data_IF_738532836404
#
_entry.id   IF_738532836404
#
_cell.length_a   1.000
_cell.length_b   1.000
_cell.length_c   1.000
_cell.angle_alpha   90.00
_cell.angle_beta   90.00
_cell.angle_gamma   90.00
#
_symmetry.space_group_name_H-M   'P 1'
#
loop_
_entity.id
_entity.type
_entity.pdbx_description
1 polymer ?
#
# COMPACT_ATOMS: atom_id res chain seq x y z
N UNK A 1 3.90 -16.19 12.56
CA UNK A 1 4.68 -15.39 11.78
C UNK A 1 5.10 -14.52 12.92
N UNK A 2 6.46 -14.23 12.66
CA UNK A 2 6.94 -12.83 14.12
C UNK A 2 6.76 -11.40 13.38
N UNK A 3 6.38 -10.37 14.19
CA UNK A 3 6.17 -9.36 14.08
C UNK A 3 7.26 -8.99 12.94
N UNK A 4 8.25 -9.29 13.18
CA UNK A 4 10.12 -8.82 12.54
C UNK A 4 10.20 -9.38 11.20
N UNK A 5 9.32 -10.56 10.94
CA UNK A 5 9.20 -11.34 9.56
C UNK A 5 8.17 -10.23 8.59
N UNK A 6 6.97 -10.16 9.14
CA UNK A 6 6.09 -9.05 8.68
C UNK A 6 6.50 -8.11 8.09
N UNK A 7 7.55 -7.09 9.02
CA UNK A 7 7.73 -6.16 9.00
C UNK A 7 9.27 -5.94 7.43
N UNK A 8 10.02 -7.12 7.42
CA UNK A 8 11.18 -7.82 6.92
C UNK A 8 10.44 -7.90 5.73
N UNK A 9 9.31 -8.57 5.24
CA UNK A 9 8.55 -9.21 4.39
C UNK A 9 8.17 -7.93 3.16
N UNK A 10 7.42 -6.96 4.38
CA UNK A 10 7.17 -5.44 3.82
C UNK A 10 8.27 -4.78 2.72
N UNK A 11 9.44 -4.55 4.12
CA UNK A 11 10.46 -3.87 3.36
C UNK A 11 10.72 -4.57 2.00
N UNK A 12 11.11 -5.91 1.73
CA UNK A 12 11.56 -6.69 0.50
C UNK A 12 9.83 -6.33 -0.44
N UNK A 13 8.89 -6.72 -0.02
CA UNK A 13 8.02 -6.02 -1.38
C UNK A 13 8.11 -4.64 -2.29
N UNK A 14 8.39 -3.53 -1.13
CA UNK A 14 8.96 -2.15 -1.35
C UNK A 14 10.10 -2.33 -2.56
N UNK A 15 11.25 -2.88 -2.09
CA UNK A 15 12.59 -3.50 -3.04
C UNK A 15 11.80 -3.78 -4.36
N UNK A 16 11.02 -5.14 -3.86
CA UNK A 16 10.75 -5.54 -4.77
C UNK A 16 10.11 -4.86 -6.12
N UNK A 17 8.72 -3.83 -5.51
CA UNK A 17 8.18 -3.04 -6.76
C UNK A 17 9.35 -2.23 -7.39
N UNK A 18 9.95 -1.27 -6.38
CA UNK A 18 11.34 -0.58 -7.41
C UNK A 18 11.86 -1.40 -8.20
N UNK A 19 12.23 -2.91 -7.87
CA UNK A 19 12.78 -3.46 -8.70
C UNK A 19 12.72 -3.82 -10.36
N UNK A 20 11.13 -3.74 -10.03
CA UNK A 20 10.25 -4.10 -11.25
C UNK A 20 9.68 -2.38 -10.82
N UNK A 21 10.43 -1.74 -11.46
CA UNK A 21 9.57 -0.58 -12.08
C UNK A 21 8.01 -0.44 -11.55
N UNK A 22 7.69 -0.51 -10.50
CA UNK A 22 5.83 -0.95 -10.78
C UNK A 22 5.70 0.16 -9.55
N UNK A 23 6.67 1.52 -9.49
CA UNK A 23 6.23 2.91 -8.76
C UNK A 23 6.53 3.98 -9.05
N UNK A 24 5.92 5.16 -8.36
CA UNK A 24 6.12 6.33 -9.32
C UNK A 24 6.83 7.37 -7.83
N UNK A 25 8.06 7.30 -7.92
CA UNK A 25 9.07 8.36 -7.03
C UNK A 25 8.48 7.68 -5.80
N UNK A 26 8.49 8.86 -5.59
CA UNK A 26 7.86 8.63 -3.53
C UNK A 26 6.64 8.98 -3.43
N UNK A 27 6.03 8.54 -4.07
CA UNK A 27 4.37 9.07 -4.23
C UNK A 27 3.32 7.81 -3.86
N UNK A 28 4.11 6.63 -3.77
CA UNK A 28 3.38 5.21 -3.28
C UNK A 28 3.67 5.06 -1.69
N UNK A 29 2.88 4.38 -1.44
CA UNK A 29 2.53 3.85 -0.34
C UNK A 29 2.06 2.08 0.01
N UNK A 30 2.71 1.47 1.14
CA UNK A 30 2.20 0.13 1.45
C UNK A 30 2.28 0.09 3.11
N UNK A 31 1.12 -0.79 2.96
CA UNK A 31 1.14 -0.77 4.48
C UNK A 31 0.31 -2.23 5.59
N UNK A 32 0.60 -2.71 6.07
CA UNK A 32 0.49 -3.86 6.85
C UNK A 32 -0.04 -4.08 8.38
N UNK A 33 -1.57 -4.80 8.54
CA UNK A 33 -1.75 -5.26 10.17
C UNK A 33 -1.07 -6.14 10.55
N UNK A 34 -0.87 -5.80 11.54
CA UNK A 34 -0.18 -7.25 12.15
C UNK A 34 -1.48 -7.95 12.84
N UNK A 35 -1.58 -9.51 12.92
CA UNK A 35 -2.34 -9.76 13.87
C UNK A 35 -2.93 -9.89 15.02
N UNK A 36 -3.75 -9.96 15.12
CA UNK A 36 -4.80 -9.27 16.10
C UNK A 36 -4.80 -7.63 16.62
N UNK A 37 -4.29 -7.30 15.43
CA UNK A 37 -4.02 -5.28 15.65
C UNK A 37 -5.83 -5.10 15.58
N UNK A 38 -5.47 -3.94 16.43
CA UNK A 38 -7.29 -2.95 16.48
C UNK A 38 -7.29 -2.43 15.55
N UNK A 39 -6.36 -2.58 13.65
CA UNK A 39 -6.84 -1.80 12.98
C UNK A 39 -5.59 -0.91 12.66
N UNK A 40 -4.55 -1.12 13.98
CA UNK A 40 -3.55 -0.54 13.91
C UNK A 40 -2.86 -1.14 12.85
N UNK A 41 -1.54 -0.42 11.78
CA UNK A 41 -0.91 -0.67 10.39
C UNK A 41 0.26 0.20 10.50
N UNK A 42 1.22 -0.80 10.15
CA UNK A 42 2.56 -0.29 9.78
C UNK A 42 2.61 0.72 8.17
N UNK A 43 3.17 1.61 8.06
CA UNK A 43 3.36 1.90 6.34
C UNK A 43 4.58 2.91 6.40
N UNK A 44 4.94 3.11 5.55
CA UNK A 44 6.50 3.83 4.84
C UNK A 44 6.15 5.05 5.35
N UNK A 45 7.45 5.71 5.91
CA UNK A 45 7.62 7.12 5.89
C UNK A 45 7.35 8.28 4.71
N UNK A 46 6.92 9.17 4.56
CA UNK A 46 7.22 9.98 3.44
C UNK A 46 8.23 10.72 3.08
N UNK A 47 8.24 10.93 1.84
CA UNK A 47 9.80 10.88 1.00
C UNK A 47 10.69 9.83 0.92
N UNK A 48 10.43 8.36 1.38
CA UNK A 48 11.23 7.42 0.91
C UNK A 48 10.96 6.93 0.22
N UNK A 49 11.97 6.53 -1.46
CA UNK A 49 12.23 5.99 -2.24
C UNK A 49 11.73 4.74 -2.08
N UNK A 50 11.10 3.74 -2.45
CA UNK A 50 11.21 2.00 -2.33
C UNK A 50 12.19 1.06 -2.10
N UNK A 51 13.20 1.94 -3.20
CA UNK A 51 14.42 1.08 -2.95
C UNK A 51 15.23 1.13 -1.85
N UNK A 52 14.81 2.07 -0.82
CA UNK A 52 15.69 2.21 0.22
C UNK A 52 15.06 1.77 1.26
N UNK A 53 14.03 1.63 1.41
CA UNK A 53 12.71 1.40 2.78
C UNK A 53 13.34 -0.13 3.30
N UNK A 54 13.80 0.16 4.51
CA UNK A 54 13.77 -0.80 5.44
C UNK A 54 12.80 -1.41 6.60
N UNK A 55 12.83 -2.32 7.26
CA UNK A 55 12.13 -2.95 8.26
C UNK A 55 11.77 -1.67 9.36
N UNK A 56 12.94 -1.32 9.82
CA UNK A 56 13.31 -0.43 10.50
C UNK A 56 12.36 1.33 10.15
N UNK A 57 12.31 1.79 9.05
CA UNK A 57 12.07 2.53 8.31
C UNK A 57 10.41 2.68 8.21
N UNK A 58 9.59 1.57 8.91
CA UNK A 58 7.96 1.37 8.80
C UNK A 58 7.48 2.26 10.01
N UNK A 59 6.72 3.32 9.67
CA UNK A 59 5.74 4.05 11.04
C UNK A 59 4.56 3.18 11.03
N UNK A 60 4.44 3.06 12.88
CA UNK A 60 3.28 2.42 13.44
C UNK A 60 2.14 3.80 13.35
N UNK A 61 1.32 3.36 13.06
CA UNK A 61 0.41 4.04 13.28
C UNK A 61 -1.08 3.37 13.76
N UNK A 62 -1.09 3.79 14.91
CA UNK A 62 -2.36 3.57 16.11
C UNK A 62 -3.49 3.96 15.82
N UNK A 63 -4.63 3.22 15.87
CA UNK A 63 -5.88 4.00 16.67
C UNK A 63 -5.91 5.23 17.31
N UNK A 64 -5.46 4.92 18.27
CA UNK A 64 -5.06 6.10 18.99
C UNK A 64 -4.61 7.39 18.94
N UNK A 65 -4.02 7.73 17.85
CA UNK A 65 -3.16 8.47 17.50
C UNK A 65 -3.34 8.71 15.88
N UNK A 66 -4.20 7.96 15.19
CA UNK A 66 -4.28 8.15 13.73
C UNK A 66 -4.97 9.62 13.51
N UNK A 67 -5.54 10.55 13.93
CA UNK A 67 -6.01 12.09 13.53
C UNK A 67 -4.66 12.93 14.37
N UNK A 68 -3.67 12.68 14.98
CA UNK A 68 -2.61 13.06 15.17
C UNK A 68 -1.95 13.14 14.17
N UNK A 69 -1.24 11.91 13.23
CA UNK A 69 -0.38 11.01 12.57
C UNK A 69 -0.79 12.31 11.31
N UNK A 70 -2.61 12.11 11.13
CA UNK A 70 -2.50 13.24 9.69
C UNK A 70 -2.23 14.34 9.90
N UNK A 71 -2.11 15.22 10.94
CA UNK A 71 -1.35 16.37 10.98
C UNK A 71 -0.01 16.38 11.21
N UNK A 72 0.99 14.87 10.54
CA UNK A 72 2.77 15.14 10.60
C UNK A 72 2.76 14.50 8.83
N UNK A 73 2.46 15.37 8.34
CA UNK A 73 2.80 14.93 6.78
C UNK A 73 4.58 14.95 6.63
N UNK A 74 5.04 15.07 7.43
CA UNK A 74 6.66 14.99 7.73
C UNK A 74 6.99 13.34 7.91
N UNK A 75 6.19 12.77 8.77
CA UNK A 75 6.09 11.93 8.92
C UNK A 75 5.63 10.79 8.15
N UNK A 76 4.52 10.59 7.86
CA UNK A 76 3.57 9.61 6.90
C UNK A 76 2.52 10.87 5.89
N UNK A 77 2.32 10.43 4.56
CA UNK A 77 1.72 11.21 4.14
C UNK A 77 0.03 10.82 4.18
N UNK A 78 -0.55 11.93 4.36
CA UNK A 78 -1.84 11.73 5.03
C UNK A 78 -2.86 10.94 4.35
N UNK A 79 -2.83 11.03 2.83
CA UNK A 79 -3.30 10.57 2.05
C UNK A 79 -3.15 8.02 1.97
N UNK A 80 -2.21 8.04 2.24
CA UNK A 80 -1.79 6.73 2.87
C UNK A 80 -2.40 6.46 4.37
N UNK A 81 -2.36 7.52 5.03
CA UNK A 81 -3.25 7.17 6.36
C UNK A 81 -4.57 7.23 5.71
N UNK A 82 -5.32 8.43 5.24
CA UNK A 82 -6.66 8.06 5.16
C UNK A 82 -6.92 6.74 4.44
N UNK A 83 -6.27 6.75 3.22
CA UNK A 83 -6.78 5.54 2.39
C UNK A 83 -6.43 3.72 3.17
N UNK A 84 -5.64 3.67 3.44
CA UNK A 84 -5.42 2.55 4.48
C UNK A 84 -6.12 2.43 5.47
N UNK A 85 -5.85 3.61 6.44
CA UNK A 85 -6.77 3.37 7.96
C UNK A 85 -8.17 3.28 7.31
N UNK A 86 -8.50 3.83 6.23
CA UNK A 86 -10.20 3.55 6.04
C UNK A 86 -10.19 1.76 5.56
N UNK A 87 -9.39 1.41 4.70
CA UNK A 87 -9.60 0.14 4.46
C UNK A 87 -9.40 -1.25 5.74
N UNK A 88 -8.66 -0.58 6.15
CA UNK A 88 -8.03 -1.44 7.92
C UNK A 88 -9.14 -1.49 8.41
N UNK A 89 -10.01 -0.58 8.37
CA UNK A 89 -10.71 -0.54 9.31
C UNK A 89 -12.11 -1.22 8.74
N UNK A 90 -12.26 -0.95 7.48
CA UNK A 90 -13.76 -1.73 7.41
C UNK A 90 -13.58 -2.89 6.35
N UNK A 91 -12.22 -3.48 6.02
CA UNK A 91 -11.84 -4.51 5.54
C UNK A 91 -11.18 -5.72 6.06
N UNK A 92 -11.59 -6.23 7.37
CA UNK A 92 -10.72 -6.65 8.04
C UNK A 92 -9.74 -7.86 7.41
N UNK A 93 -10.27 -8.39 6.44
CA UNK A 93 -9.22 -9.55 5.23
C UNK A 93 -7.99 -9.04 4.89
N UNK A 94 -7.82 -7.66 4.63
CA UNK A 94 -7.49 -6.66 3.79
C UNK A 94 -6.18 -6.30 4.30
N UNK A 95 -5.62 -7.25 5.43
CA UNK A 95 -3.82 -7.32 5.86
C UNK A 95 -3.04 -6.80 5.60
N UNK A 96 -2.95 -6.66 4.42
CA UNK A 96 -1.74 -5.98 3.15
C UNK A 96 -2.21 -4.91 2.13
N UNK A 97 -1.89 -3.44 2.18
CA UNK A 97 -1.86 -3.30 1.08
C UNK A 97 -1.43 -2.23 0.02
N UNK A 98 -1.32 -2.33 -1.03
CA UNK A 98 -0.35 -1.68 -1.57
C UNK A 98 -1.09 -0.83 -2.65
N UNK A 99 -0.80 0.27 -2.64
CA UNK A 99 -0.97 1.40 -3.60
C UNK A 99 0.32 2.02 -4.72
N UNK A 100 0.10 2.03 -5.81
CA UNK A 100 1.31 1.97 -6.74
C UNK A 100 0.40 2.65 -7.57
N UNK A 101 1.79 3.62 -8.71
CA UNK A 101 1.32 4.24 -9.74
C UNK A 101 1.50 3.61 -10.81
N UNK A 102 2.25 2.28 -10.73
CA UNK A 102 2.55 1.86 -12.18
C UNK A 102 2.07 1.88 -13.37
N UNK A 103 3.36 2.24 -14.53
CA UNK A 103 2.62 2.88 -15.57
C UNK A 103 1.58 2.67 -16.36
N UNK A 104 1.51 1.16 -16.81
CA UNK A 104 0.12 0.49 -17.48
C UNK A 104 -0.52 0.72 -16.49
N UNK A 105 -0.98 0.28 -15.55
CA UNK A 105 -2.38 0.02 -14.43
C UNK A 105 -2.80 2.25 -14.48
N UNK A 106 -1.84 2.61 -14.24
CA UNK A 106 -2.36 4.06 -14.61
C UNK A 106 -2.63 4.23 -15.78
N UNK A 107 -2.11 4.35 -16.68
CA UNK A 107 -2.48 4.74 -18.41
C UNK A 107 -4.04 4.08 -17.99
N UNK A 108 -4.44 2.60 -17.97
CA UNK A 108 -5.48 2.17 -17.83
C UNK A 108 -6.74 3.10 -17.35
N UNK A 109 -6.26 3.76 -15.93
CA UNK A 109 -6.98 3.86 -15.27
C UNK A 109 -7.83 5.13 -15.75
N UNK A 110 -7.16 5.91 -16.69
CA UNK A 110 -7.23 7.35 -16.83
C UNK A 110 -8.03 7.28 -18.07
N UNK A 111 -8.05 5.89 -19.24
CA UNK A 111 -8.98 5.74 -19.80
C UNK A 111 -10.73 6.16 -19.66
N UNK A 112 -11.50 6.54 -20.55
CA UNK A 112 -13.17 6.30 -20.40
C UNK A 112 -13.43 5.10 -19.99
N UNK A 113 -13.17 4.26 -20.34
CA UNK A 113 -13.12 2.83 -20.24
C UNK A 113 -11.96 2.40 -19.64
N UNK A 114 -11.89 2.01 -18.34
CA UNK A 114 -10.87 1.26 -17.80
C UNK A 114 -10.91 0.01 -17.08
N UNK A 115 -11.88 -0.34 -17.79
CA UNK A 115 -12.15 -1.91 -17.61
C UNK A 115 -11.51 -2.88 -18.40
N UNK A 116 -10.65 -3.82 -17.32
CA UNK A 116 -9.50 -4.80 -17.61
C UNK A 116 -10.44 -6.04 -18.14
N UNK A 117 -10.22 -6.05 -19.51
CA UNK A 117 -10.94 -7.45 -20.30
C UNK A 117 -10.13 -8.34 -19.76
N UNK A 118 -10.53 -9.49 -19.97
CA UNK A 118 -9.92 -11.15 -19.40
C UNK A 118 -9.32 -11.92 -21.14
N UNK A 119 -8.71 -11.02 -21.99
CA UNK A 119 -7.95 -10.98 -22.86
C UNK A 119 -7.18 -12.46 -23.12
N UNK A 120 -6.40 -12.61 -21.95
CA UNK A 120 -5.44 -13.72 -21.75
C UNK A 120 -5.41 -13.95 -20.45
N UNK A 121 -4.40 -15.35 -20.43
CA UNK A 121 -4.16 -16.25 -19.12
C UNK A 121 -3.84 -15.22 -17.91
N UNK A 122 -3.27 -13.56 -17.98
CA UNK A 122 -2.80 -13.19 -16.96
C UNK A 122 -3.95 -12.15 -16.66
N UNK A 123 -4.37 -11.34 -17.79
CA UNK A 123 -5.51 -11.05 -17.08
C UNK A 123 -6.70 -11.79 -16.60
N UNK A 124 -6.76 -13.15 -16.84
CA UNK A 124 -8.00 -13.60 -16.11
C UNK A 124 -7.34 -13.79 -14.83
N UNK A 125 -6.59 -13.88 -14.37
CA UNK A 125 -5.84 -14.09 -12.90
C UNK A 125 -7.15 -12.65 -12.14
N UNK A 126 -7.32 -11.71 -12.63
CA UNK A 126 -8.07 -10.43 -12.17
C UNK A 126 -9.50 -10.84 -12.65
N UNK A 127 -9.88 -11.08 -13.17
CA UNK A 127 -11.21 -11.71 -13.67
C UNK A 127 -12.51 -11.11 -12.09
N UNK A 128 -13.46 -10.57 -12.44
CA UNK A 128 -14.38 -10.53 -11.31
C UNK A 128 -13.21 -9.56 -9.88
N UNK A 129 -12.22 -9.10 -9.77
CA UNK A 129 -11.38 -9.10 -8.76
C UNK A 129 -10.65 -7.56 -8.71
N UNK A 130 -11.10 -6.58 -10.18
CA UNK A 130 -10.86 -4.91 -10.01
C UNK A 130 -12.25 -4.65 -9.71
N UNK A 131 -12.36 -3.39 -9.63
CA UNK A 131 -12.74 -2.63 -8.95
C UNK A 131 -12.57 -1.21 -9.27
N UNK A 132 -13.27 -0.33 -10.49
CA UNK A 132 -13.68 0.99 -11.13
C UNK A 132 -14.57 1.50 -9.86
N UNK A 133 -14.18 2.99 -10.00
CA UNK A 133 -14.51 4.06 -9.05
C UNK A 133 -14.31 5.38 -9.57
#
# INVERSE_FOLDING_TARGET
MERSEILNDLAAVFRWTAKLNMHEGIANHFSVCLPDSDGSFYVNGTGMHFSNIKASDLVLIENKNFEEMKKKPEIVDPTAINIHGAIHKKVPNARCILHTHSKYATALSCLKDPTLPPIDQNTMRFYNRVAVY
#
